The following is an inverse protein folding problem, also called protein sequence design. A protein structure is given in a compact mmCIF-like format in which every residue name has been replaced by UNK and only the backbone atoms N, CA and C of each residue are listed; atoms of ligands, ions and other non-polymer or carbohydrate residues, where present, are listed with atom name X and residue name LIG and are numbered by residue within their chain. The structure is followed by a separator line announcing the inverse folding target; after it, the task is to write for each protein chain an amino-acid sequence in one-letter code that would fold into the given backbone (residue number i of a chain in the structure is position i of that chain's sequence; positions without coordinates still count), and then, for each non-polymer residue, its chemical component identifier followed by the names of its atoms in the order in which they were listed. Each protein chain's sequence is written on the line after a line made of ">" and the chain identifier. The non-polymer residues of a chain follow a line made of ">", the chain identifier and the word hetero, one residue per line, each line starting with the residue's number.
data_IF_249778463770
#
_entry.id   IF_249778463770
#
_cell.length_a   1.000
_cell.length_b   1.000
_cell.length_c   1.000
_cell.angle_alpha   90.00
_cell.angle_beta   90.00
_cell.angle_gamma   90.00
#
_symmetry.space_group_name_H-M   'P 1'
#
loop_
_entity.id
_entity.type
_entity.pdbx_description
1 polymer ?
#
# COMPACT_ATOMS: atom_id res chain seq x y z
N UNK A 1 44.32 -0.78 -1.47
CA UNK A 1 43.77 0.51 -1.89
C UNK A 1 42.69 0.80 -2.08
N UNK A 2 41.90 -0.31 -2.86
CA UNK A 2 40.72 0.05 -2.90
C UNK A 2 39.82 -0.38 -1.67
N UNK A 3 39.93 -1.25 -0.86
CA UNK A 3 39.52 -1.57 0.60
C UNK A 3 39.46 -0.05 0.93
N UNK A 4 40.23 0.82 1.84
CA UNK A 4 40.46 2.41 2.11
C UNK A 4 39.52 3.08 1.47
N UNK A 5 39.04 3.16 0.00
CA UNK A 5 38.70 3.71 -1.22
C UNK A 5 36.96 3.33 -0.57
N UNK A 6 36.69 2.66 -0.64
CA UNK A 6 35.74 2.42 0.05
C UNK A 6 35.00 2.51 1.14
N UNK A 7 35.76 2.50 2.41
CA UNK A 7 35.56 2.96 3.56
C UNK A 7 35.22 4.09 3.57
N UNK A 8 36.00 5.03 2.92
CA UNK A 8 36.00 6.64 3.16
C UNK A 8 35.24 6.82 2.35
N UNK A 9 34.40 6.15 1.25
CA UNK A 9 33.27 6.35 0.42
C UNK A 9 32.25 6.38 1.06
N UNK A 10 31.94 5.13 1.55
CA UNK A 10 31.11 5.06 2.87
C UNK A 10 30.96 5.95 3.84
N UNK A 11 31.94 6.38 4.64
CA UNK A 11 32.18 7.10 5.27
C UNK A 11 30.86 8.66 4.48
N UNK A 12 31.78 9.04 3.61
CA UNK A 12 30.89 10.36 3.20
C UNK A 12 29.28 9.94 3.00
N UNK A 13 28.96 8.90 2.06
CA UNK A 13 27.58 8.39 2.36
C UNK A 13 26.81 8.61 3.65
N UNK A 14 27.71 8.28 4.86
CA UNK A 14 26.90 8.71 6.23
C UNK A 14 26.73 9.60 5.92
N UNK A 15 27.95 10.82 6.10
CA UNK A 15 27.74 12.37 5.85
C UNK A 15 26.62 13.14 5.18
N UNK A 16 26.17 12.25 4.39
CA UNK A 16 25.10 12.79 3.39
C UNK A 16 25.84 13.35 2.84
N UNK A 17 27.26 13.52 1.97
CA UNK A 17 28.43 13.98 1.13
C UNK A 17 28.19 13.04 -0.01
N UNK A 18 27.12 12.81 -0.82
CA UNK A 18 26.83 12.16 -2.22
C UNK A 18 28.32 12.16 -2.92
N UNK A 19 28.44 13.64 -3.59
CA UNK A 19 29.48 14.06 -4.79
C UNK A 19 30.52 13.67 -4.34
N UNK A 20 30.98 13.76 -2.67
CA UNK A 20 32.33 13.53 -2.25
C UNK A 20 32.19 12.06 -2.49
N UNK A 21 31.36 11.10 -1.34
CA UNK A 21 31.64 9.45 -2.01
C UNK A 21 31.91 9.01 -3.48
N UNK A 22 30.92 9.58 -4.75
CA UNK A 22 30.95 9.26 -6.26
C UNK A 22 32.08 9.91 -6.73
N UNK A 23 32.90 10.83 -6.28
CA UNK A 23 34.43 11.07 -6.92
C UNK A 23 35.19 10.24 -6.12
N UNK A 24 35.39 9.52 -4.47
CA UNK A 24 36.02 8.67 -3.77
C UNK A 24 36.08 6.95 -4.83
N UNK A 25 34.98 6.87 -4.89
CA UNK A 25 34.72 5.81 -5.77
C UNK A 25 34.85 5.78 -7.09
N UNK A 26 34.91 6.76 -7.59
CA UNK A 26 35.16 7.06 -9.30
C UNK A 26 36.78 6.58 -9.35
N UNK A 27 37.93 6.98 -8.72
CA UNK A 27 39.09 6.67 -8.46
C UNK A 27 39.67 4.92 -7.87
N UNK A 28 38.43 4.05 -7.92
CA UNK A 28 39.04 3.01 -7.05
C UNK A 28 38.96 2.02 -8.69
N UNK A 29 40.09 1.20 -8.16
CA UNK A 29 40.13 0.29 -9.41
C UNK A 29 39.51 -0.84 -10.15
N UNK A 30 38.68 -1.36 -8.46
CA UNK A 30 37.64 -2.28 -9.28
C UNK A 30 36.02 -1.33 -9.13
N UNK A 31 35.97 -2.07 -10.15
CA UNK A 31 33.96 -0.87 -10.85
C UNK A 31 32.86 -1.58 -9.53
N UNK A 32 32.98 -1.94 -9.31
CA UNK A 32 31.46 -2.93 -8.02
C UNK A 32 32.32 -1.76 -7.20
N UNK A 33 33.15 -0.85 -6.60
CA UNK A 33 33.08 0.05 -5.21
C UNK A 33 32.08 1.15 -5.84
N UNK A 34 31.92 1.62 -7.21
CA UNK A 34 31.29 2.76 -7.86
C UNK A 34 29.89 2.35 -7.68
N UNK A 35 29.36 1.43 -8.10
CA UNK A 35 28.23 0.69 -8.02
C UNK A 35 27.40 0.47 -6.79
N UNK A 36 28.69 0.18 -6.03
CA UNK A 36 28.04 -0.28 -4.43
C UNK A 36 27.78 1.43 -3.86
N UNK A 37 28.36 2.46 -3.88
CA UNK A 37 27.69 3.88 -3.98
C UNK A 37 26.86 4.72 -4.03
N UNK A 38 27.18 4.18 -5.41
CA UNK A 38 26.01 4.64 -5.70
C UNK A 38 24.24 3.94 -5.26
N UNK A 39 24.68 2.63 -5.16
CA UNK A 39 23.46 2.15 -4.93
C UNK A 39 22.90 2.73 -3.18
N UNK A 40 24.08 2.79 -2.32
CA UNK A 40 24.02 3.32 -1.36
C UNK A 40 23.41 4.73 -0.95
N UNK A 41 23.93 5.19 -2.40
CA UNK A 41 23.20 6.94 -2.28
C UNK A 41 22.08 6.93 -2.57
N UNK A 42 21.69 5.87 -3.85
CA UNK A 42 19.95 6.05 -4.12
C UNK A 42 19.04 5.54 -3.10
N UNK A 43 19.38 4.98 -2.27
CA UNK A 43 18.75 4.07 -1.65
C UNK A 43 18.36 4.66 0.22
N UNK A 44 19.23 5.71 0.06
CA UNK A 44 19.50 6.87 1.44
C UNK A 44 18.10 7.38 1.72
N UNK A 45 17.51 7.63 2.46
CA UNK A 45 16.22 8.10 2.46
C UNK A 45 16.49 9.92 2.59
N UNK A 46 17.92 10.09 2.60
CA UNK A 46 18.26 11.66 2.59
C UNK A 46 18.55 11.89 1.16
N UNK A 47 18.78 11.34 -0.03
CA UNK A 47 19.13 11.63 -1.09
C UNK A 47 18.29 11.51 -2.38
N UNK A 48 17.57 12.53 -2.78
CA UNK A 48 16.31 12.85 -3.77
C UNK A 48 17.01 12.38 -5.58
N UNK A 49 17.51 11.44 -5.72
CA UNK A 49 17.79 11.04 -6.83
C UNK A 49 16.57 11.26 -8.06
N UNK A 50 16.94 11.59 -9.40
CA UNK A 50 16.10 11.73 -10.28
C UNK A 50 15.68 10.33 -10.64
N UNK A 51 14.17 10.33 -11.48
CA UNK A 51 13.75 9.12 -12.12
C UNK A 51 14.81 8.60 -13.07
N UNK A 52 15.49 9.43 -13.79
CA UNK A 52 16.52 8.76 -15.01
C UNK A 52 17.51 8.12 -13.91
N UNK A 53 18.26 8.73 -13.12
CA UNK A 53 19.15 8.06 -12.31
C UNK A 53 19.32 6.74 -11.37
N UNK A 54 17.63 6.35 -11.35
CA UNK A 54 16.95 5.27 -10.67
C UNK A 54 16.59 4.26 -11.39
N UNK A 55 15.97 4.70 -12.97
CA UNK A 55 15.76 3.65 -14.05
C UNK A 55 16.88 3.56 -14.60
N UNK A 56 18.10 3.88 -14.90
CA UNK A 56 19.08 3.89 -15.06
C UNK A 56 20.03 2.44 -14.13
N UNK A 57 19.85 3.05 -12.97
CA UNK A 57 20.40 1.65 -11.82
C UNK A 57 19.52 0.19 -12.20
N UNK A 58 18.23 0.57 -12.45
CA UNK A 58 17.46 -0.35 -12.44
C UNK A 58 17.82 -1.25 -13.10
N UNK A 59 17.84 -0.45 -14.49
CA UNK A 59 17.74 -1.35 -16.06
C UNK A 59 19.40 -2.02 -16.32
N UNK A 60 20.46 -1.23 -15.74
CA UNK A 60 22.20 -1.88 -15.76
C UNK A 60 22.36 -3.02 -14.68
N UNK A 61 21.78 -2.72 -13.73
CA UNK A 61 21.88 -3.66 -12.20
C UNK A 61 20.60 -4.60 -11.82
N UNK A 62 19.82 -5.63 -12.49
CA UNK A 62 18.82 -6.47 -12.55
C UNK A 62 19.10 -7.60 -11.80
N UNK A 63 18.37 -7.44 -10.32
CA UNK A 63 19.00 -8.64 -9.36
C UNK A 63 19.51 -7.96 -8.29
N UNK A 64 19.96 -6.27 -8.31
CA UNK A 64 21.15 -6.04 -7.17
C UNK A 64 20.07 -5.98 -5.69
N UNK A 65 20.42 -5.59 -4.68
CA UNK A 65 20.15 -5.63 -2.92
C UNK A 65 18.83 -4.31 -3.23
N UNK A 66 17.78 -4.72 -2.83
CA UNK A 66 16.89 -3.80 -2.61
C UNK A 66 16.13 -3.18 -3.50
N UNK A 67 16.06 -3.45 -5.19
CA UNK A 67 15.16 -3.03 -5.69
C UNK A 67 14.42 -2.55 -5.39
N UNK A 68 13.33 -3.29 -4.86
CA UNK A 68 11.94 -2.59 -4.30
C UNK A 68 12.21 -1.06 -3.98
N UNK A 69 13.03 -0.44 -2.92
CA UNK A 69 13.04 0.64 -2.42
C UNK A 69 13.37 1.39 -3.51
N UNK A 70 14.22 1.02 -4.76
CA UNK A 70 14.86 2.19 -5.91
C UNK A 70 13.23 2.46 -6.92
N UNK A 71 12.74 1.16 -6.93
CA UNK A 71 11.55 1.04 -7.79
C UNK A 71 10.76 1.98 -7.19
N UNK A 72 9.88 1.78 -5.67
CA UNK A 72 9.10 2.86 -4.90
C UNK A 72 9.80 4.49 -4.78
N UNK A 73 11.11 4.70 -4.89
CA UNK A 73 11.50 5.71 -5.77
C UNK A 73 11.12 6.64 -6.70
N UNK A 74 11.46 5.58 -7.84
CA UNK A 74 11.56 5.69 -9.15
C UNK A 74 9.84 6.15 -9.51
N UNK A 75 9.13 5.37 -8.72
CA UNK A 75 7.78 5.49 -8.47
C UNK A 75 7.10 6.74 -8.25
N UNK A 76 8.07 7.44 -6.96
CA UNK A 76 6.81 8.38 -6.48
C UNK A 76 7.83 9.70 -7.24
N UNK A 77 9.08 9.60 -8.67
CA UNK A 77 8.89 10.76 -9.61
C UNK A 77 8.33 11.04 -10.52
N UNK A 78 7.21 9.76 -10.93
CA UNK A 78 6.32 10.00 -11.87
C UNK A 78 4.85 10.37 -11.29
N UNK A 79 4.41 11.39 -12.94
CA UNK A 79 3.24 12.00 -12.20
C UNK A 79 2.72 12.05 -13.48
N UNK A 80 1.24 12.12 -13.29
CA UNK A 80 0.46 12.23 -14.64
C UNK A 80 1.35 12.83 -16.40
N UNK A 81 1.57 14.06 -15.68
CA UNK A 81 2.38 15.04 -16.25
C UNK A 81 3.52 14.13 -16.44
N UNK A 82 4.46 13.47 -16.30
CA UNK A 82 5.24 13.08 -17.10
C UNK A 82 4.59 12.05 -18.60
N UNK A 83 5.67 12.27 -19.27
CA UNK A 83 5.56 11.97 -21.01
C UNK A 83 4.65 10.87 -21.09
N UNK A 84 3.42 10.59 -21.91
CA UNK A 84 2.96 9.29 -21.77
C UNK A 84 4.09 8.04 -22.52
N UNK A 85 5.09 8.38 -23.48
CA UNK A 85 5.84 7.35 -23.50
C UNK A 85 6.86 6.76 -22.51
N UNK A 86 7.25 7.88 -21.85
CA UNK A 86 7.97 7.42 -20.56
C UNK A 86 7.17 6.56 -19.47
N UNK A 87 6.05 6.80 -19.05
CA UNK A 87 5.21 6.14 -18.78
C UNK A 87 5.08 4.98 -18.76
N UNK A 88 4.74 4.43 -19.83
CA UNK A 88 4.49 3.54 -20.87
C UNK A 88 5.85 2.52 -20.94
N UNK A 89 6.92 2.66 -21.16
CA UNK A 89 8.32 2.23 -21.32
C UNK A 89 8.80 1.92 -19.78
N UNK A 90 8.60 2.75 -18.95
CA UNK A 90 8.21 2.12 -17.54
C UNK A 90 7.54 1.15 -16.91
N UNK A 91 6.39 1.42 -17.14
CA UNK A 91 5.24 0.18 -16.48
C UNK A 91 5.28 -0.79 -17.15
N UNK A 92 5.46 -1.02 -18.96
CA UNK A 92 6.27 -2.65 -19.62
C UNK A 92 7.01 -3.61 -19.03
N UNK A 93 8.00 -3.19 -18.36
CA UNK A 93 8.96 -3.76 -17.70
C UNK A 93 8.90 -3.80 -16.09
N UNK A 94 8.28 -2.83 -15.61
CA UNK A 94 8.09 -2.51 -13.82
C UNK A 94 6.96 -2.45 -13.75
N UNK A 95 6.76 -3.81 -13.24
CA UNK A 95 5.21 -3.58 -12.06
C UNK A 95 4.99 -2.71 -11.07
N UNK A 96 3.83 -1.94 -11.05
CA UNK A 96 3.55 -0.87 -10.11
C UNK A 96 3.63 -1.82 -8.99
N UNK A 97 4.52 -1.05 -8.08
CA UNK A 97 4.66 -1.37 -6.34
C UNK A 97 3.71 -0.95 -5.76
N UNK A 98 3.78 0.41 -5.55
CA UNK A 98 2.94 1.39 -4.61
C UNK A 98 1.45 1.57 -5.29
N UNK A 99 0.60 2.21 -4.42
CA UNK A 99 -0.78 2.38 -5.03
C UNK A 99 -1.06 3.65 -5.77
N UNK A 100 -0.06 4.58 -6.16
CA UNK A 100 0.58 6.09 -6.64
C UNK A 100 0.48 5.16 -8.36
N UNK A 101 1.78 4.05 -8.34
CA UNK A 101 2.00 4.06 -9.12
C UNK A 101 1.00 2.98 -9.72
N UNK A 102 0.10 2.18 -9.11
CA UNK A 102 -0.82 1.70 -9.78
C UNK A 102 -2.12 2.27 -10.31
N UNK A 103 -2.16 2.95 -9.96
CA UNK A 103 -3.54 4.15 -10.41
C UNK A 103 -2.44 4.64 -11.88
N UNK A 104 -0.76 5.31 -11.81
CA UNK A 104 -0.92 5.85 -12.78
C UNK A 104 -0.26 4.69 -13.82
N UNK A 105 0.26 3.88 -13.48
CA UNK A 105 0.02 2.75 -14.65
C UNK A 105 -1.01 2.60 -15.66
N UNK A 106 -2.59 2.86 -14.33
CA UNK A 106 -4.06 2.22 -15.16
C UNK A 106 -4.05 3.80 -16.06
N UNK A 107 -4.03 4.56 -15.83
CA UNK A 107 -4.03 5.98 -16.74
C UNK A 107 -3.40 6.10 -17.57
N UNK A 108 -2.06 5.31 -17.68
CA UNK A 108 -1.53 4.82 -18.99
C UNK A 108 -2.15 4.32 -19.67
N UNK A 109 -2.17 3.29 -19.69
CA UNK A 109 -2.53 2.25 -20.20
C UNK A 109 -4.15 2.25 -20.92
N UNK A 110 -5.41 3.42 -20.33
CA UNK A 110 -6.65 3.77 -20.55
C UNK A 110 -5.75 5.27 -21.86
N UNK A 111 -5.01 5.79 -21.45
CA UNK A 111 -4.29 6.83 -22.98
C UNK A 111 -3.77 6.38 -23.84
N UNK A 112 -3.22 4.89 -23.83
CA UNK A 112 -2.77 4.30 -24.81
C UNK A 112 -3.74 3.22 -25.71
N UNK A 113 -4.99 2.98 -24.88
CA UNK A 113 -5.88 2.35 -25.68
C UNK A 113 -5.43 1.08 -25.86
N UNK A 114 -4.86 1.07 -24.56
CA UNK A 114 -4.52 -0.45 -24.42
C UNK A 114 -5.50 -1.30 -23.92
N UNK A 115 -7.47 -1.00 -24.67
CA UNK A 115 -8.34 -2.13 -24.40
C UNK A 115 -9.41 -2.18 -22.81
N UNK A 116 -7.86 -1.31 -21.81
CA UNK A 116 -8.83 -1.39 -20.40
C UNK A 116 -9.63 -0.44 -20.24
N UNK A 117 -10.83 -0.41 -19.44
CA UNK A 117 -11.83 0.66 -19.60
C UNK A 117 -10.98 1.51 -18.20
N UNK A 118 -10.44 2.79 -18.28
CA UNK A 118 -10.19 3.79 -17.00
C UNK A 118 -11.47 3.38 -15.64
N UNK A 119 -12.35 3.27 -15.89
CA UNK A 119 -13.83 2.94 -14.91
C UNK A 119 -13.01 1.84 -13.78
N UNK A 120 -12.88 0.75 -14.56
CA UNK A 120 -13.13 -0.46 -13.96
C UNK A 120 -11.35 -0.18 -13.15
N UNK A 121 -10.47 -0.20 -14.07
CA UNK A 121 -9.23 0.01 -12.86
C UNK A 121 -9.15 0.96 -11.94
N UNK A 122 -9.78 2.56 -12.17
CA UNK A 122 -9.82 2.91 -10.90
C UNK A 122 -10.61 2.24 -9.56
N UNK A 123 -12.20 1.63 -9.78
CA UNK A 123 -12.25 1.33 -9.24
C UNK A 123 -11.73 0.33 -8.04
N UNK A 124 -11.09 -0.68 -9.20
CA UNK A 124 -10.08 -2.10 -8.43
C UNK A 124 -9.17 -1.33 -7.53
N UNK A 125 -8.42 -0.29 -8.31
CA UNK A 125 -7.35 0.87 -7.42
C UNK A 125 -7.49 1.26 -6.06
N UNK A 126 -9.23 1.89 -5.91
CA UNK A 126 -9.64 2.41 -5.21
C UNK A 126 -9.57 1.55 -3.77
N UNK A 127 -10.42 0.22 -4.63
CA UNK A 127 -10.93 -1.24 -3.12
C UNK A 127 -9.94 -1.53 -2.70
N UNK A 128 -8.47 -1.71 -3.44
CA UNK A 128 -7.54 -2.00 -2.90
C UNK A 128 -6.51 -1.75 -2.59
N UNK A 129 -6.34 0.09 -2.77
CA UNK A 129 -4.82 0.37 -2.62
C UNK A 129 -4.70 1.09 -1.00
N UNK A 130 -4.00 1.48 -0.63
CA UNK A 130 -3.09 1.89 0.55
C UNK A 130 -2.34 2.93 0.11
N UNK A 131 -3.25 3.74 -0.14
CA UNK A 131 -2.65 5.50 -0.36
C UNK A 131 -2.18 6.51 0.44
N UNK A 132 -1.31 7.22 0.12
CA UNK A 132 -1.39 8.42 0.95
C UNK A 132 -2.46 9.85 0.52
N UNK A 133 -2.52 10.43 1.66
CA UNK A 133 -3.84 11.15 2.12
C UNK A 133 -3.74 11.99 0.52
N UNK A 134 -2.42 12.82 0.08
CA UNK A 134 -2.65 13.43 -1.24
C UNK A 134 -3.56 12.73 -2.43
N UNK A 135 -3.36 11.19 -2.31
CA UNK A 135 -3.05 10.27 -3.53
C UNK A 135 -4.21 10.06 -3.40
N UNK A 136 -5.30 9.67 -1.96
CA UNK A 136 -6.71 9.79 -1.81
C UNK A 136 -7.43 10.27 -2.16
N UNK A 137 -7.12 11.99 -1.51
CA UNK A 137 -7.49 13.19 -2.44
C UNK A 137 -7.77 13.46 -3.64
N UNK A 138 -6.47 12.97 -5.01
CA UNK A 138 -6.80 13.15 -5.53
C UNK A 138 -7.23 12.42 -6.68
N UNK A 139 -7.13 11.18 -6.24
CA UNK A 139 -8.28 10.36 -6.80
C UNK A 139 -10.12 10.88 -6.51
N UNK A 140 -10.21 11.14 -5.54
CA UNK A 140 -11.47 11.67 -5.37
C UNK A 140 -11.66 12.74 -6.42
N UNK A 141 -10.84 13.90 -6.54
CA UNK A 141 -10.97 14.87 -6.83
C UNK A 141 -11.33 14.52 -8.38
N UNK A 142 -10.40 13.42 -8.91
CA UNK A 142 -10.40 13.31 -10.30
C UNK A 142 -11.37 12.31 -11.15
N UNK A 143 -11.83 11.50 -9.64
CA UNK A 143 -12.83 10.15 -10.64
C UNK A 143 -13.86 10.06 -9.60
N UNK A 144 -14.12 11.21 -8.55
CA UNK A 144 -15.05 10.45 -7.65
C UNK A 144 -16.70 10.21 -9.16
N UNK A 145 -16.52 10.59 -9.83
CA UNK A 145 -18.05 10.56 -10.80
C UNK A 145 -17.78 8.77 -11.37
N UNK A 146 -16.73 8.20 -11.32
CA UNK A 146 -16.07 7.00 -11.43
C UNK A 146 -17.01 5.66 -10.58
N UNK A 147 -16.51 6.28 -9.20
CA UNK A 147 -16.88 5.82 -7.42
C UNK A 147 -18.22 5.23 -7.26
N UNK A 148 -18.60 3.83 -7.13
CA UNK A 148 -20.21 3.86 -6.20
C UNK A 148 -19.99 4.20 -5.34
N UNK A 149 -20.98 4.17 -3.94
CA UNK A 149 -21.23 3.29 -2.65
C UNK A 149 -20.32 2.29 -2.52
N UNK A 150 -20.86 1.17 -3.16
CA UNK A 150 -19.71 0.13 -3.29
C UNK A 150 -18.73 -0.23 -3.19
N UNK A 151 -18.26 0.90 -4.14
CA UNK A 151 -16.48 0.97 -4.41
C UNK A 151 -16.21 1.66 -3.02
N UNK A 152 -16.44 2.68 -2.46
CA UNK A 152 -16.24 3.19 -1.22
C UNK A 152 -16.34 2.22 0.51
N UNK A 153 -17.97 1.43 0.32
CA UNK A 153 -17.86 0.34 1.12
C UNK A 153 -16.86 -0.90 0.96
N UNK A 154 -16.09 -1.06 0.11
CA UNK A 154 -15.15 -2.33 -0.64
C UNK A 154 -13.99 -1.34 0.26
N UNK A 155 -13.60 -0.24 -0.03
CA UNK A 155 -12.52 0.23 0.22
C UNK A 155 -12.34 0.26 2.03
N UNK A 156 -13.54 0.47 2.64
CA UNK A 156 -13.55 0.81 3.89
C UNK A 156 -12.75 -0.37 4.48
N UNK A 157 -13.62 -1.52 3.74
CA UNK A 157 -13.09 -3.04 4.07
C UNK A 157 -11.78 -3.17 4.34
N UNK A 158 -11.18 -3.30 2.95
CA UNK A 158 -10.05 -3.30 3.09
C UNK A 158 -9.19 -2.89 3.95
N UNK A 159 -9.36 -1.44 4.18
CA UNK A 159 -8.55 -0.56 5.46
C UNK A 159 -8.53 -1.00 6.87
N UNK A 160 -10.07 -1.65 6.91
CA UNK A 160 -9.85 -2.10 8.56
C UNK A 160 -9.02 -3.57 8.20
N UNK A 161 -9.41 -4.18 7.61
CA UNK A 161 -8.29 -5.15 7.16
C UNK A 161 -6.71 -4.94 7.80
N UNK A 162 -6.45 -3.84 6.45
CA UNK A 162 -4.87 -3.38 7.24
C UNK A 162 -4.38 -2.37 8.22
N UNK A 163 -5.56 -2.47 9.01
CA UNK A 163 -5.72 -1.58 10.19
C UNK A 163 -5.51 0.20 10.33
N UNK A 164 -6.03 0.54 8.71
CA UNK A 164 -5.54 1.80 8.53
C UNK A 164 -6.77 2.70 9.01
N UNK A 165 -6.97 2.93 10.11
CA UNK A 165 -7.28 3.46 11.35
C UNK A 165 -7.67 4.76 10.76
N UNK A 166 -7.02 5.80 10.65
CA UNK A 166 -6.98 7.04 9.82
C UNK A 166 -7.63 7.15 8.57
N UNK A 167 -7.37 5.99 7.22
CA UNK A 167 -7.76 6.46 6.51
C UNK A 167 -9.42 5.88 5.84
N UNK A 168 -9.76 4.73 6.99
CA UNK A 168 -11.11 4.09 7.55
C UNK A 168 -12.21 5.69 7.66
N UNK A 169 -11.18 6.53 8.53
CA UNK A 169 -12.10 7.69 9.15
C UNK A 169 -12.42 8.85 8.01
N UNK A 170 -11.69 9.02 7.16
CA UNK A 170 -11.70 9.89 6.78
C UNK A 170 -12.97 9.37 5.54
N UNK A 171 -13.09 7.75 5.25
CA UNK A 171 -13.97 7.39 4.11
C UNK A 171 -15.30 8.10 4.65
N UNK A 172 -15.30 7.88 6.09
CA UNK A 172 -17.35 8.44 6.79
C UNK A 172 -18.13 9.03 5.51
N UNK A 173 -17.60 10.11 5.11
CA UNK A 173 -18.70 11.18 4.59
C UNK A 173 -19.14 10.20 2.80
N UNK A 174 -18.53 9.26 2.48
CA UNK A 174 -18.43 8.56 1.27
C UNK A 174 -19.49 7.66 1.23
N UNK A 175 -19.66 6.74 2.52
CA UNK A 175 -20.65 5.63 3.06
C UNK A 175 -21.44 6.06 3.32
N UNK A 176 -22.08 4.98 3.29
CA UNK A 176 -23.61 5.33 4.13
C UNK A 176 -23.79 5.36 5.39
N UNK A 177 -24.83 5.89 6.20
CA UNK A 177 -24.78 5.29 7.93
C UNK A 177 -24.55 4.49 8.48
N UNK A 178 -25.14 3.04 7.62
CA UNK A 178 -25.27 1.54 8.15
C UNK A 178 -23.42 1.04 8.04
N UNK A 179 -22.77 1.48 6.85
CA UNK A 179 -21.80 1.31 6.48
C UNK A 179 -20.63 1.95 7.63
N UNK A 180 -20.69 3.23 7.79
CA UNK A 180 -20.33 3.90 9.05
C UNK A 180 -20.19 3.31 10.12
N UNK A 181 -21.49 2.79 11.05
CA UNK A 181 -21.34 2.41 12.07
C UNK A 181 -21.18 1.33 12.20
N UNK A 182 -20.58 0.17 11.11
CA UNK A 182 -20.01 -1.04 10.99
C UNK A 182 -18.40 -0.84 11.37
N UNK A 183 -17.87 0.02 10.43
CA UNK A 183 -16.78 0.37 10.42
C UNK A 183 -16.39 0.95 12.24
N UNK A 184 -17.25 2.14 12.49
CA UNK A 184 -16.99 2.30 13.94
C UNK A 184 -16.74 1.12 14.93
N UNK A 185 -17.49 0.38 14.80
CA UNK A 185 -17.64 -0.63 15.89
C UNK A 185 -16.49 -1.65 15.65
N UNK A 186 -16.35 -1.61 14.14
CA UNK A 186 -14.91 -2.72 13.93
C UNK A 186 -13.62 -1.71 13.91
N UNK A 187 -13.09 -0.78 14.07
CA UNK A 187 -12.57 -0.45 14.60
C UNK A 187 -12.23 0.32 16.64
N UNK A 188 -13.65 0.27 16.95
CA UNK A 188 -13.71 -0.22 18.28
C UNK A 188 -13.19 -0.96 19.07
N UNK A 189 -13.32 -2.16 18.57
CA UNK A 189 -12.83 -3.28 18.32
C UNK A 189 -11.20 -4.19 18.02
N UNK A 190 -10.99 -3.51 17.37
CA UNK A 190 -9.46 -3.25 16.80
C UNK A 190 -8.55 -2.53 18.02
N UNK A 191 -8.82 -1.09 18.44
CA UNK A 191 -8.20 -0.63 19.86
C UNK A 191 -8.72 -0.74 20.81
N UNK A 192 -9.34 -1.54 21.22
CA UNK A 192 -9.72 -1.97 22.58
C UNK A 192 -10.67 -0.86 23.44
N UNK A 193 -11.11 0.46 22.61
CA UNK A 193 -11.45 1.59 23.05
C UNK A 193 -12.52 1.19 24.37
N UNK A 194 -13.22 1.79 25.04
CA UNK A 194 -14.33 1.34 26.34
C UNK A 194 -15.21 2.01 25.33
N UNK A 195 -16.25 0.85 25.50
CA UNK A 195 -17.53 0.92 24.75
C UNK A 195 -17.96 0.44 23.39
N UNK A 196 -16.88 -0.87 23.29
CA UNK A 196 -16.93 -1.66 22.36
C UNK A 196 -18.34 -2.28 22.02
N UNK A 197 -19.25 -2.59 23.51
CA UNK A 197 -20.67 -2.95 22.82
C UNK A 197 -21.09 -2.22 22.75
N UNK A 198 -21.33 -1.30 23.08
CA UNK A 198 -22.36 0.24 22.35
C UNK A 198 -22.07 0.27 21.01
N UNK A 199 -20.69 0.20 20.67
CA UNK A 199 -20.25 0.71 19.45
C UNK A 199 -21.43 -0.83 18.68
N UNK A 200 -21.00 -1.99 18.77
CA UNK A 200 -21.52 -3.15 18.63
C UNK A 200 -23.00 -3.24 18.22
N UNK A 201 -23.37 -2.89 19.78
CA UNK A 201 -24.82 -2.37 19.41
C UNK A 201 -25.70 -1.26 18.20
N UNK A 202 -25.00 -0.75 17.86
CA UNK A 202 -25.43 0.60 16.81
C UNK A 202 -25.35 -0.14 15.65
N UNK A 203 -24.74 -0.99 15.14
CA UNK A 203 -24.97 -1.53 13.80
C UNK A 203 -25.76 -2.11 13.63
N UNK A 204 -26.53 -1.95 12.02
CA UNK A 204 -27.90 -2.41 11.87
C UNK A 204 -27.77 -3.86 11.89
N UNK A 205 -29.41 -4.22 12.01
CA UNK A 205 -28.84 -5.78 11.89
C UNK A 205 -28.76 -6.78 11.19
N UNK A 206 -28.45 -5.92 9.54
CA UNK A 206 -28.71 -6.44 8.44
C UNK A 206 -26.67 -6.38 8.07
N UNK A 207 -25.84 -5.86 9.34
CA UNK A 207 -24.82 -5.61 8.70
C UNK A 207 -24.24 -6.66 10.54
N UNK A 208 -25.44 -7.03 11.05
CA UNK A 208 -24.60 -7.95 12.29
C UNK A 208 -23.95 -9.37 11.95
N UNK A 209 -24.01 -9.28 10.85
CA UNK A 209 -23.23 -10.93 10.38
C UNK A 209 -22.21 -10.44 9.48
N UNK A 210 -21.88 -9.13 9.40
CA UNK A 210 -20.46 -9.05 8.63
C UNK A 210 -19.44 -10.02 9.18
N UNK A 211 -19.01 -10.54 7.59
CA UNK A 211 -17.37 -11.11 8.31
C UNK A 211 -17.18 -10.49 8.77
N UNK A 212 -16.23 -9.26 8.55
CA UNK A 212 -15.17 -8.22 9.20
C UNK A 212 -15.66 -7.92 10.93
N UNK A 213 -17.15 -7.93 10.96
CA UNK A 213 -17.72 -7.74 12.20
C UNK A 213 -17.55 -9.09 13.43
N UNK A 214 -18.01 -9.88 12.80
CA UNK A 214 -17.81 -11.14 13.70
C UNK A 214 -16.31 -11.31 13.75
N UNK A 215 -15.12 -11.38 12.63
CA UNK A 215 -14.12 -11.83 13.11
C UNK A 215 -13.43 -10.49 14.22
N UNK A 216 -13.93 -9.63 14.10
CA UNK A 216 -13.49 -8.81 14.91
C UNK A 216 -14.17 -8.60 16.58
N UNK A 217 -15.23 -9.58 16.43
CA UNK A 217 -15.87 -9.55 18.14
C UNK A 217 -15.50 -11.18 18.59
N UNK A 218 -14.75 -12.07 17.63
CA UNK A 218 -14.11 -12.82 18.32
C UNK A 218 -12.84 -12.89 18.85
N UNK A 219 -12.18 -12.05 18.11
CA UNK A 219 -10.37 -11.55 18.15
C UNK A 219 -10.75 -11.05 19.58
N UNK A 220 -11.44 -10.05 19.66
CA UNK A 220 -12.07 -9.19 21.11
C UNK A 220 -12.02 -10.37 22.03
N UNK A 221 -13.04 -10.56 22.18
CA UNK A 221 -13.57 -12.01 23.00
C UNK A 221 -12.19 -13.21 23.52
N UNK A 222 -11.16 -13.44 22.39
CA UNK A 222 -10.64 -14.71 22.52
C UNK A 222 -9.33 -13.62 23.53
N UNK A 223 -9.19 -12.41 22.97
CA UNK A 223 -8.11 -11.59 23.91
C UNK A 223 -8.42 -11.39 25.19
N UNK A 224 -9.45 -11.40 25.73
CA UNK A 224 -10.61 -11.31 27.01
C UNK A 224 -10.80 -12.57 28.01
N UNK A 225 -9.75 -13.74 27.18
CA UNK A 225 -10.02 -15.02 27.83
C UNK A 225 -11.31 -15.34 27.99
N UNK A 226 -12.48 -14.84 26.83
CA UNK A 226 -14.33 -15.04 26.91
C UNK A 226 -14.12 -16.39 25.55
N UNK A 227 -13.39 -17.85 25.74
CA UNK A 227 -13.18 -18.71 25.03
C UNK A 227 -14.67 -18.81 24.44
N UNK A 228 -14.94 -20.08 25.50
CA UNK A 228 -16.76 -20.37 24.66
C UNK A 228 -17.43 -18.99 23.94
N UNK A 229 -17.90 -17.72 24.76
CA UNK A 229 -18.56 -16.86 23.95
C UNK A 229 -17.92 -16.58 22.54
N UNK A 230 -16.85 -16.88 22.56
CA UNK A 230 -16.25 -16.41 21.08
C UNK A 230 -16.59 -17.54 20.11
N UNK A 231 -16.73 -18.53 20.52
CA UNK A 231 -16.69 -20.15 20.18
C UNK A 231 -18.02 -20.03 19.49
N UNK A 232 -19.61 -19.40 20.49
CA UNK A 232 -20.64 -19.56 20.42
C UNK A 232 -20.89 -18.72 19.21
N UNK A 233 -20.44 -17.72 19.50
CA UNK A 233 -20.17 -16.76 18.35
C UNK A 233 -20.03 -16.64 16.83
N UNK A 234 -18.99 -17.91 16.61
CA UNK A 234 -18.86 -18.54 15.40
C UNK A 234 -19.95 -19.18 15.10
N UNK A 235 -20.58 -20.29 15.71
CA UNK A 235 -21.47 -21.15 15.71
C UNK A 235 -22.68 -20.50 14.93
N UNK A 236 -23.16 -19.37 16.02
CA UNK A 236 -24.01 -18.58 15.71
C UNK A 236 -24.25 -18.05 13.91
N UNK A 237 -23.17 -17.81 13.39
CA UNK A 237 -22.86 -16.45 12.55
C UNK A 237 -22.15 -17.62 11.11
N UNK A 238 -21.90 -19.19 11.44
CA UNK A 238 -21.09 -19.92 10.27
C UNK A 238 -21.81 -20.95 10.78
N UNK A 239 -21.47 -21.88 9.57
CA UNK A 239 -21.53 -23.63 9.77
C UNK A 239 -20.65 -23.87 9.31
N UNK A 240 -20.45 -25.49 9.85
CA UNK A 240 -19.22 -26.32 10.15
C UNK A 240 -18.57 -26.38 8.39
N UNK A 241 -18.87 -26.14 7.25
CA UNK A 241 -18.48 -26.16 5.63
C UNK A 241 -18.12 -24.53 5.87
N UNK A 242 -18.59 -23.56 6.35
CA UNK A 242 -18.20 -22.34 5.67
C UNK A 242 -16.82 -21.72 6.82
N UNK A 243 -16.61 -22.50 7.51
CA UNK A 243 -15.53 -22.84 8.63
C UNK A 243 -14.25 -24.01 7.88
N UNK A 244 -14.57 -25.02 7.07
CA UNK A 244 -13.97 -26.02 6.47
C UNK A 244 -13.74 -24.94 5.46
N UNK A 245 -14.46 -24.46 4.38
CA UNK A 245 -13.88 -23.53 3.12
C UNK A 245 -12.94 -22.49 3.66
N UNK A 246 -13.19 -21.47 4.83
CA UNK A 246 -12.29 -20.86 5.22
C UNK A 246 -10.52 -20.91 5.96
N UNK A 247 -10.82 -22.59 6.43
CA UNK A 247 -9.80 -22.86 6.67
C UNK A 247 -8.84 -23.29 5.21
N UNK A 248 -9.47 -24.52 4.30
CA UNK A 248 -9.23 -24.48 3.71
C UNK A 248 -8.36 -23.34 2.47
N UNK A 249 -9.20 -22.35 2.30
CA UNK A 249 -8.68 -20.97 1.10
C UNK A 249 -7.71 -20.05 2.40
N UNK A 250 -7.32 -20.90 3.49
CA UNK A 250 -6.20 -20.01 4.15
C UNK A 250 -6.59 -18.61 4.49
N UNK A 251 -7.39 -18.62 5.82
CA UNK A 251 -7.79 -17.12 5.82
C UNK A 251 -6.12 -16.58 6.14
N UNK A 252 -6.21 -15.49 5.51
CA UNK A 252 -4.87 -14.76 4.93
C UNK A 252 -3.62 -14.63 5.63
#
# INVERSE_FOLDING_TARGET
>A
EDFARLDRALYAVNQKEWQVAQRIAAGATAPLIEQIILHKTLISPYSTPTFETLKHFLTHYPGWPQEDILTRKAEAQLTEETPLSVRRDWFSTNPPITAEARLLAAITATQANEGTTLPAIIRDTWRKGGFSHKTERLILENYASLLTSEDHAARVNGLLWRGQAAAVERMYPFVSKQHRLLAQARLALHHRKPGVDYAVARVPAELSSDPGLVYDRVRWRRQHGRTEAALDLIRDHYTATDIEAAIQDRWW
#
